data_IF_401243552806
#
_entry.id   IF_401243552806
#
_cell.length_a   1.000
_cell.length_b   1.000
_cell.length_c   1.000
_cell.angle_alpha   90.00
_cell.angle_beta   90.00
_cell.angle_gamma   90.00
#
_symmetry.space_group_name_H-M   'P 1'
#
loop_
_entity.id
_entity.type
_entity.pdbx_description
1 polymer ?
#
# COMPACT_ATOMS: atom_id res chain seq x y z
N UNK A 1 -1.04 1.06 -1.88
CA UNK A 1 -2.21 2.13 -0.84
C UNK A 1 -3.16 1.03 -0.76
N UNK A 2 -3.78 1.14 0.54
CA UNK A 2 -5.53 0.54 0.47
C UNK A 2 -6.37 1.62 1.39
N UNK A 3 -7.75 1.81 1.28
CA UNK A 3 -8.60 2.01 2.22
C UNK A 3 -9.58 1.21 2.85
N UNK A 4 -10.20 1.29 3.55
CA UNK A 4 -10.98 0.46 4.47
C UNK A 4 -12.29 1.35 4.95
N UNK A 5 -13.35 1.14 5.38
CA UNK A 5 -14.35 1.64 6.44
C UNK A 5 -13.32 1.17 7.47
N UNK A 6 -14.01 2.59 8.24
CA UNK A 6 -13.27 2.84 9.47
C UNK A 6 -12.80 1.93 10.77
N UNK A 7 -14.07 0.96 10.51
CA UNK A 7 -13.91 0.17 11.68
C UNK A 7 -13.03 -1.22 11.11
N UNK A 8 -12.38 -1.29 9.98
CA UNK A 8 -11.56 -2.11 9.08
C UNK A 8 -10.53 -2.04 8.93
N UNK A 9 -10.31 -0.65 9.53
CA UNK A 9 -8.21 0.06 8.77
C UNK A 9 -8.06 -0.95 9.56
N UNK A 10 -7.88 -1.17 10.81
CA UNK A 10 -6.79 -1.69 11.69
C UNK A 10 -6.50 -3.31 11.79
N UNK A 11 -8.10 -3.72 11.32
CA UNK A 11 -7.74 -5.11 10.87
C UNK A 11 -7.04 -5.82 9.69
N UNK A 12 -7.26 -4.63 8.47
CA UNK A 12 -7.14 -4.75 7.45
C UNK A 12 -5.10 -4.89 7.74
N UNK A 13 -4.43 -3.60 8.24
CA UNK A 13 -3.56 -3.52 8.45
C UNK A 13 -2.72 -4.66 9.23
N UNK A 14 -3.47 -5.38 10.08
CA UNK A 14 -3.04 -6.48 11.15
C UNK A 14 -2.89 -7.84 10.41
N UNK A 15 -3.99 -8.12 9.04
CA UNK A 15 -3.94 -8.75 8.39
C UNK A 15 -2.67 -8.95 7.39
N UNK A 16 -2.53 -7.85 6.53
CA UNK A 16 -1.29 -7.60 5.84
C UNK A 16 0.36 -7.88 6.48
N UNK A 17 0.18 -7.40 8.00
CA UNK A 17 1.35 -8.01 8.85
C UNK A 17 1.02 -9.52 9.23
N UNK A 18 0.15 -10.22 9.40
CA UNK A 18 0.28 -11.08 9.91
C UNK A 18 0.92 -12.21 8.56
N UNK A 19 1.91 -13.23 9.43
CA UNK A 19 2.84 -13.67 8.32
C UNK A 19 1.89 -14.81 7.26
N UNK A 20 2.79 -14.76 6.35
CA UNK A 20 2.13 -15.66 5.12
C UNK A 20 1.65 -17.05 5.21
N UNK A 21 2.20 -17.49 5.87
CA UNK A 21 1.92 -18.66 6.41
C UNK A 21 0.28 -19.14 6.75
N UNK A 22 0.09 -17.79 7.80
CA UNK A 22 -1.40 -17.70 8.67
C UNK A 22 -2.62 -16.98 7.96
N UNK A 23 -2.18 -16.41 6.68
CA UNK A 23 -3.02 -15.87 5.78
C UNK A 23 -3.12 -16.29 4.38
N UNK A 24 -4.63 -16.61 3.64
CA UNK A 24 -4.78 -17.01 2.24
C UNK A 24 -3.93 -15.85 1.46
N UNK A 25 -3.35 -15.70 0.55
CA UNK A 25 -2.93 -14.35 -0.05
C UNK A 25 -3.71 -14.15 -0.97
N UNK A 26 -4.51 -12.85 -1.20
CA UNK A 26 -5.45 -12.41 -2.03
C UNK A 26 -5.37 -10.71 -2.17
N UNK A 27 -4.53 -10.03 -1.52
CA UNK A 27 -4.74 -8.51 -1.92
C UNK A 27 -3.48 -8.74 -2.64
N UNK A 28 -3.14 -7.58 -3.55
CA UNK A 28 -2.25 -6.77 -4.11
C UNK A 28 -0.85 -6.99 -3.77
N UNK A 29 -0.86 -6.46 -2.47
CA UNK A 29 0.07 -6.24 -1.65
C UNK A 29 0.17 -8.07 -0.53
N UNK A 30 -0.45 -8.44 -0.52
CA UNK A 30 -0.15 -10.17 -0.44
C UNK A 30 1.15 -10.90 -1.32
N UNK A 31 0.56 -10.59 -2.35
CA UNK A 31 1.85 -11.31 -3.48
C UNK A 31 3.36 -10.48 -3.92
N UNK A 32 3.28 -9.06 -3.38
CA UNK A 32 4.66 -8.30 -3.10
C UNK A 32 5.02 -8.76 -1.94
N UNK A 33 4.43 -8.89 -0.58
CA UNK A 33 5.27 -9.38 0.51
C UNK A 33 5.49 -11.15 0.78
N UNK A 34 5.05 -12.18 -0.30
CA UNK A 34 5.62 -13.05 -0.65
C UNK A 34 6.67 -13.51 -1.53
N UNK A 35 7.33 -12.15 -1.73
CA UNK A 35 9.01 -12.23 -2.16
C UNK A 35 9.79 -12.03 -0.92
N UNK A 36 10.79 -12.48 -0.79
CA UNK A 36 11.60 -13.18 0.44
C UNK A 36 12.38 -11.00 1.05
N UNK A 37 12.57 -10.37 -0.51
CA UNK A 37 13.82 -9.13 -0.37
C UNK A 37 12.52 -8.03 0.18
N UNK A 38 11.35 -8.26 -0.06
CA UNK A 38 10.36 -6.95 0.26
C UNK A 38 9.64 -7.58 1.78
N UNK A 39 10.05 -6.46 2.59
CA UNK A 39 9.32 -6.09 4.29
C UNK A 39 8.53 -4.97 4.13
N UNK A 40 8.01 -4.42 5.28
CA UNK A 40 7.32 -3.61 5.68
C UNK A 40 8.29 -2.49 6.53
N UNK A 41 8.15 -1.21 6.49
CA UNK A 41 9.41 -0.70 7.20
C UNK A 41 8.00 0.12 8.09
N UNK A 42 7.31 0.91 7.44
CA UNK A 42 6.39 1.44 8.15
C UNK A 42 5.08 1.62 8.21
N UNK A 43 3.85 1.36 8.20
CA UNK A 43 2.49 1.86 8.26
C UNK A 43 2.05 3.00 8.44
N UNK A 44 1.48 4.16 7.70
CA UNK A 44 0.96 5.01 8.20
C UNK A 44 -1.17 4.33 8.13
N UNK A 45 -1.70 4.77 9.25
CA UNK A 45 -2.88 4.60 8.92
C UNK A 45 -3.75 6.62 9.21
N UNK A 46 -4.80 6.45 8.24
CA UNK A 46 -5.58 7.78 7.88
C UNK A 46 -6.52 7.65 8.40
N UNK A 47 -7.29 7.75 9.59
CA UNK A 47 -8.94 7.74 9.94
C UNK A 47 -9.05 8.86 9.09
N UNK A 48 -10.00 8.52 8.16
CA UNK A 48 -11.05 10.41 7.63
C UNK A 48 -12.27 9.77 7.47
N UNK A 49 -13.31 10.61 7.48
CA UNK A 49 -14.42 10.16 7.05
C UNK A 49 -14.60 10.56 5.60
N UNK A 50 -13.58 11.22 5.11
CA UNK A 50 -13.69 11.02 3.24
C UNK A 50 -12.54 9.76 2.78
N UNK A 51 -13.30 9.83 1.11
CA UNK A 51 -11.97 8.78 0.62
C UNK A 51 -10.43 9.54 -0.13
N UNK A 52 -9.65 9.64 1.29
CA UNK A 52 -8.26 10.51 1.10
C UNK A 52 -7.55 9.73 0.11
N UNK A 53 -7.62 8.11 -0.28
CA UNK A 53 -6.54 7.59 -0.80
C UNK A 53 -6.66 7.81 -2.12
N UNK A 54 -7.28 8.33 -3.48
CA UNK A 54 -7.27 8.50 -4.12
C UNK A 54 -5.95 9.94 -4.89
N UNK A 55 -6.21 11.33 -3.10
CA UNK A 55 -5.83 12.36 -3.46
C UNK A 55 -4.53 11.63 -2.99
N UNK A 56 -4.26 11.03 -1.98
CA UNK A 56 -2.95 10.91 -1.42
C UNK A 56 -1.99 10.47 -2.72
N UNK A 57 -2.69 9.72 -2.94
CA UNK A 57 -1.98 8.21 -4.28
C UNK A 57 -2.08 9.81 -5.59
N UNK A 58 -2.37 10.66 -5.60
CA UNK A 58 -1.90 11.76 -6.67
C UNK A 58 -0.30 12.41 -6.06
N UNK A 59 -0.74 13.07 -5.05
CA UNK A 59 0.48 14.03 -4.23
C UNK A 59 1.47 12.87 -3.78
N UNK A 60 1.28 11.69 -3.53
CA UNK A 60 2.45 10.52 -4.08
C UNK A 60 3.20 10.62 -5.11
N UNK A 61 2.53 10.45 -5.77
CA UNK A 61 2.92 9.80 -7.75
C UNK A 61 3.66 11.35 -7.62
N UNK A 62 3.84 12.57 -7.74
CA UNK A 62 4.07 14.03 -7.97
C UNK A 62 5.63 13.96 -7.78
N UNK A 63 5.90 13.40 -6.50
CA UNK A 63 7.20 12.75 -5.43
C UNK A 63 8.00 11.91 -5.70
N UNK A 64 7.06 10.63 -6.38
CA UNK A 64 7.69 9.45 -7.32
C UNK A 64 8.89 9.57 -8.51
N UNK A 65 9.51 8.53 -8.13
CA UNK A 65 10.44 8.17 -9.57
C UNK A 65 9.62 7.48 -10.91
N UNK A 66 9.11 6.56 -10.11
CA UNK A 66 8.24 5.48 -11.11
C UNK A 66 7.10 4.76 -10.13
N UNK A 67 6.20 3.94 -11.24
CA UNK A 67 4.78 3.47 -10.59
C UNK A 67 4.85 2.32 -11.35
N UNK A 68 3.85 1.38 -10.41
CA UNK A 68 3.73 0.21 -11.18
C UNK A 68 1.75 -0.10 -11.88
N UNK A 69 1.85 0.66 -13.10
CA UNK A 69 0.66 0.63 -13.49
C UNK A 69 -0.56 -0.33 -13.07
N UNK A 70 -1.80 -0.13 -12.85
CA UNK A 70 -2.96 -0.20 -12.21
C UNK A 70 -2.79 -0.80 -11.35
N UNK A 71 -1.64 -1.03 -10.36
CA UNK A 71 -1.76 -1.76 -9.07
C UNK A 71 -2.34 -1.25 -7.99
N UNK A 72 -3.65 -1.79 -7.45
CA UNK A 72 -4.47 -1.32 -6.26
C UNK A 72 -5.28 -0.21 -6.56
N UNK A 73 -5.56 -0.02 -8.18
CA UNK A 73 -5.97 1.26 -8.74
C UNK A 73 -7.91 0.58 -9.52
N UNK A 74 -7.88 -1.42 -8.65
CA UNK A 74 -9.12 -1.78 -9.56
C UNK A 74 -10.30 -1.08 -9.51
N UNK A 75 -10.73 -0.50 -8.46
CA UNK A 75 -11.73 0.50 -8.39
C UNK A 75 -11.50 2.15 -8.09
N UNK A 76 -10.43 2.56 -8.73
CA UNK A 76 -10.76 4.26 -8.82
C UNK A 76 -9.93 4.29 -10.73
N UNK A 77 -9.48 5.84 -10.95
CA UNK A 77 -9.15 6.01 -12.46
C UNK A 77 -7.76 6.18 -11.93
N UNK A 78 -7.20 6.10 -10.87
CA UNK A 78 -5.62 6.28 -10.33
C UNK A 78 -4.48 5.13 -11.49
N UNK A 79 -3.54 6.02 -12.06
CA UNK A 79 -2.76 4.98 -12.84
C UNK A 79 -2.15 4.19 -11.79
N UNK A 80 -2.05 4.41 -10.70
CA UNK A 80 -1.63 2.93 -10.07
C UNK A 80 -1.38 3.53 -8.46
N UNK A 81 -1.57 2.68 -7.58
CA UNK A 81 -1.38 2.85 -5.83
C UNK A 81 -0.28 2.51 -5.04
N UNK A 82 0.86 2.38 -6.27
CA UNK A 82 2.33 2.19 -5.82
C UNK A 82 3.33 2.84 -6.67
N UNK A 83 3.95 2.99 -5.91
CA UNK A 83 5.39 4.36 -6.38
C UNK A 83 6.68 3.90 -5.83
N UNK A 84 7.00 4.14 -7.36
CA UNK A 84 8.88 4.01 -5.96
C UNK A 84 9.64 5.77 -6.46
N UNK A 85 10.46 5.39 -5.41
CA UNK A 85 11.10 6.38 -5.30
C UNK A 85 12.73 6.38 -5.33
N UNK A 86 13.59 5.13 -5.92
CA UNK A 86 14.45 5.28 -6.00
C UNK A 86 15.12 4.25 -4.89
N UNK A 87 16.47 4.02 -5.00
CA UNK A 87 17.42 3.31 -4.12
C UNK A 87 17.30 4.50 -2.86
N UNK A 88 17.07 4.28 -1.84
CA UNK A 88 17.41 5.09 -0.41
C UNK A 88 18.65 4.86 -0.44
N UNK A 89 19.46 5.79 0.29
CA UNK A 89 20.82 5.49 0.75
C UNK A 89 20.29 5.08 2.10
N UNK A 90 20.78 3.59 2.88
CA UNK A 90 20.46 3.37 4.07
C UNK A 90 20.56 4.40 4.78
N UNK A 91 19.00 3.81 5.48
CA UNK A 91 19.14 5.53 6.86
C UNK A 91 19.82 4.98 7.67
N UNK A 92 20.55 5.83 7.80
CA UNK A 92 21.90 6.31 9.22
C UNK A 92 20.96 7.01 10.15
#
# INVERSE_FOLDING_TARGET
>A
MGSALKRMLLPRVKRHLSPLSLKKIHWHIDYLLAVSDISIIKSILIPSSFREECTIAQSIKELSKDEVLRFGSSDCTCISHLFYFGEKEPFN
#
